data_IF_653012882274
#
_entry.id   IF_653012882274
#
_cell.length_a   1.000
_cell.length_b   1.000
_cell.length_c   1.000
_cell.angle_alpha   90.00
_cell.angle_beta   90.00
_cell.angle_gamma   90.00
#
_symmetry.space_group_name_H-M   'P 1'
#
loop_
_entity.id
_entity.type
_entity.pdbx_description
1 polymer ?
#
# COMPACT_ATOMS: atom_id res chain seq x y z
N UNK A 1 -5.75 17.11 -18.83
CA UNK A 1 -7.02 16.67 -17.73
C UNK A 1 -6.39 16.44 -16.29
N UNK A 2 -6.70 16.85 -15.12
CA UNK A 2 -5.94 16.98 -14.20
C UNK A 2 -5.81 15.32 -13.27
N UNK A 3 -4.28 15.07 -13.09
CA UNK A 3 -3.84 13.88 -12.14
C UNK A 3 -4.93 13.08 -11.36
N UNK A 4 -5.42 12.00 -11.55
CA UNK A 4 -6.21 11.31 -10.79
C UNK A 4 -5.93 10.53 -9.60
N UNK A 5 -5.81 10.65 -8.39
CA UNK A 5 -5.18 10.44 -7.39
C UNK A 5 -6.10 8.98 -6.93
N UNK A 6 -5.36 7.90 -6.37
CA UNK A 6 -6.47 6.64 -6.02
C UNK A 6 -5.50 6.35 -4.56
N UNK A 7 -5.92 6.33 -3.51
CA UNK A 7 -5.86 5.25 -2.29
C UNK A 7 -5.53 4.10 -2.61
N UNK A 8 -4.64 3.01 -2.08
CA UNK A 8 -4.85 1.78 -1.72
C UNK A 8 -5.07 1.30 -0.47
N UNK A 9 -5.72 2.05 0.83
CA UNK A 9 -5.14 1.95 2.26
C UNK A 9 -6.50 1.61 3.03
N UNK A 10 -7.21 1.57 2.29
CA UNK A 10 -8.93 1.89 2.91
C UNK A 10 -8.68 0.66 3.92
N UNK A 11 -8.26 -0.68 3.66
CA UNK A 11 -8.77 -2.02 4.16
C UNK A 11 -7.90 -2.00 5.50
N UNK A 12 -6.31 -1.19 5.49
CA UNK A 12 -5.66 -1.11 6.63
C UNK A 12 -5.95 0.12 7.49
N UNK A 13 -6.63 1.40 7.43
CA UNK A 13 -7.64 2.56 7.92
C UNK A 13 -7.98 2.11 9.12
N UNK A 14 -8.56 1.35 8.73
CA UNK A 14 -9.93 0.63 10.15
C UNK A 14 -9.15 0.66 11.37
N UNK A 15 -8.20 -0.34 11.02
CA UNK A 15 -6.96 -1.00 11.80
C UNK A 15 -6.67 -0.20 12.88
N UNK A 16 -5.91 1.05 12.01
CA UNK A 16 -4.63 1.31 12.40
C UNK A 16 -5.35 2.79 13.00
N UNK A 17 -6.59 3.52 12.83
CA UNK A 17 -7.74 4.14 13.75
C UNK A 17 -7.92 3.82 14.80
N UNK A 18 -8.20 2.29 15.37
CA UNK A 18 -8.71 1.76 16.40
C UNK A 18 -7.10 1.35 17.05
N UNK A 19 -5.97 1.47 16.97
CA UNK A 19 -4.84 1.37 17.52
C UNK A 19 -4.38 2.59 18.09
N UNK A 20 -4.60 3.77 17.25
CA UNK A 20 -4.38 5.22 17.99
C UNK A 20 -5.49 5.70 18.55
N UNK A 21 -6.76 4.91 18.85
CA UNK A 21 -7.96 5.16 20.05
C UNK A 21 -7.28 4.33 20.82
N UNK A 22 -7.13 3.12 21.31
CA UNK A 22 -6.77 2.00 22.04
C UNK A 22 -5.42 2.39 22.38
N UNK A 23 -3.97 2.80 22.14
CA UNK A 23 -2.87 2.91 22.68
C UNK A 23 -2.86 3.93 23.85
N UNK A 24 -3.73 5.22 23.59
CA UNK A 24 -3.43 6.26 24.80
C UNK A 24 -4.65 5.47 26.17
N UNK A 25 -5.73 4.43 25.79
CA UNK A 25 -6.02 3.91 26.56
C UNK A 25 -5.73 3.22 27.48
N UNK A 26 -4.33 2.25 26.48
CA UNK A 26 -3.63 1.50 27.89
C UNK A 26 -2.65 1.87 28.22
N UNK A 27 -2.51 3.62 28.13
CA UNK A 27 -1.43 4.24 28.84
C UNK A 27 -1.74 4.60 29.88
N UNK A 28 -3.12 4.88 29.93
CA UNK A 28 -3.68 5.24 31.05
C UNK A 28 -4.06 4.23 32.47
N UNK A 29 -4.80 2.90 31.48
CA UNK A 29 -4.63 1.58 32.15
C UNK A 29 -3.10 1.26 33.03
N UNK A 30 -2.02 1.24 32.52
CA UNK A 30 -0.39 1.26 32.79
C UNK A 30 -0.32 2.34 33.68
N UNK A 31 -0.60 3.47 33.61
CA UNK A 31 -0.47 4.74 34.68
C UNK A 31 -1.08 4.05 36.36
N UNK A 32 -2.81 3.77 36.14
CA UNK A 32 -3.32 3.57 37.27
C UNK A 32 -3.20 1.85 37.79
N UNK A 33 -2.81 0.74 37.26
CA UNK A 33 -2.73 -0.20 37.78
C UNK A 33 -1.25 -0.49 37.72
N UNK A 34 0.16 0.08 37.76
CA UNK A 34 0.77 -0.46 37.26
C UNK A 34 1.72 0.31 38.53
N UNK A 35 2.00 0.33 39.89
CA UNK A 35 2.71 0.53 41.36
C UNK A 35 4.42 0.74 40.95
N UNK A 36 4.93 0.05 39.91
CA UNK A 36 6.33 0.20 40.07
C UNK A 36 6.89 1.52 39.12
N UNK A 37 7.45 2.42 39.20
CA UNK A 37 7.87 3.59 38.70
C UNK A 37 8.18 3.08 37.45
N UNK A 38 9.78 2.18 37.39
CA UNK A 38 10.58 1.73 36.51
C UNK A 38 9.88 1.20 35.31
N UNK A 39 8.75 0.15 35.84
CA UNK A 39 7.77 -0.72 34.61
C UNK A 39 6.72 0.40 33.72
N UNK A 40 6.69 1.18 34.70
CA UNK A 40 5.10 2.38 34.54
C UNK A 40 6.23 3.67 33.14
N UNK A 41 7.17 3.71 33.50
CA UNK A 41 7.85 4.83 32.42
C UNK A 41 8.40 3.85 31.05
N UNK A 42 8.90 2.44 31.22
CA UNK A 42 8.87 1.58 30.02
C UNK A 42 8.02 1.58 29.39
N UNK A 43 6.76 1.29 30.03
CA UNK A 43 5.54 0.79 28.67
C UNK A 43 5.20 2.40 28.77
N UNK A 44 5.14 3.78 29.11
CA UNK A 44 5.06 4.72 28.42
C UNK A 44 5.92 5.19 26.99
N UNK A 45 7.28 4.41 26.99
CA UNK A 45 8.01 4.97 26.21
C UNK A 45 7.72 4.08 24.95
N UNK A 46 7.04 2.87 25.47
CA UNK A 46 6.56 2.15 24.29
C UNK A 46 5.31 2.26 24.08
N UNK A 47 4.52 2.98 24.86
CA UNK A 47 3.08 3.29 24.23
C UNK A 47 3.13 4.60 23.25
N UNK A 48 4.10 5.21 23.96
CA UNK A 48 4.75 7.00 22.99
C UNK A 48 5.27 6.58 21.51
N UNK A 49 6.23 5.43 21.19
CA UNK A 49 6.81 4.90 20.28
C UNK A 49 5.54 4.60 19.47
N UNK A 50 5.07 3.49 19.93
CA UNK A 50 4.09 3.45 19.03
C UNK A 50 2.83 3.70 18.61
N UNK A 51 2.47 4.53 19.34
CA UNK A 51 1.92 5.95 18.86
C UNK A 51 2.47 6.84 17.47
N UNK A 52 3.69 6.98 17.68
CA UNK A 52 4.60 7.62 16.86
C UNK A 52 4.92 6.75 15.20
N UNK A 53 5.12 5.60 15.83
CA UNK A 53 5.40 4.51 14.65
C UNK A 53 3.59 4.18 13.74
N UNK A 54 2.88 4.07 14.51
CA UNK A 54 1.53 4.72 13.92
C UNK A 54 0.78 5.87 13.17
N UNK A 55 1.27 6.23 13.53
CA UNK A 55 1.14 8.57 13.09
C UNK A 55 2.08 8.04 11.78
N UNK A 56 3.36 7.75 11.58
CA UNK A 56 4.29 7.81 10.70
C UNK A 56 3.68 6.92 9.55
N UNK A 57 3.00 5.75 9.90
CA UNK A 57 2.54 4.91 8.87
C UNK A 57 1.34 5.32 8.47
N UNK A 58 0.35 5.79 8.80
CA UNK A 58 -0.59 6.55 8.45
C UNK A 58 0.00 7.49 7.37
N UNK A 59 0.67 8.35 7.35
CA UNK A 59 1.60 9.88 6.59
C UNK A 59 1.72 9.58 5.44
N UNK A 60 2.55 8.13 6.21
CA UNK A 60 3.30 7.44 4.51
C UNK A 60 2.16 6.88 3.70
N UNK A 61 0.91 6.02 4.04
CA UNK A 61 -0.04 5.66 3.04
C UNK A 61 -1.16 6.79 3.19
N UNK A 62 -1.12 8.18 3.32
CA UNK A 62 -1.56 9.03 2.67
C UNK A 62 -0.72 10.02 1.77
N UNK A 63 0.20 9.96 1.66
CA UNK A 63 1.33 10.85 1.16
C UNK A 63 0.91 9.92 -0.58
N UNK A 64 1.56 8.41 -0.31
CA UNK A 64 2.13 7.92 -1.51
C UNK A 64 0.94 7.26 -1.40
N UNK A 65 0.38 7.82 -3.19
CA UNK A 65 -1.01 7.35 -3.95
C UNK A 65 -0.54 6.89 -4.82
N UNK A 66 -1.23 5.87 -5.48
CA UNK A 66 -1.27 5.83 -6.90
C UNK A 66 -1.86 6.90 -7.45
N UNK A 67 -1.45 7.18 -8.80
CA UNK A 67 -1.85 8.49 -9.44
C UNK A 67 -1.47 8.06 -11.20
N UNK A 68 -2.97 8.62 -11.80
CA UNK A 68 -3.30 8.43 -13.52
C UNK A 68 -2.70 9.61 -14.33
N UNK A 69 -1.95 9.90 -14.24
CA UNK A 69 -2.05 11.40 -15.18
C UNK A 69 -2.07 11.25 -16.83
N UNK A 70 -2.31 12.34 -17.94
CA UNK A 70 -2.57 11.99 -18.97
C UNK A 70 -1.85 11.09 -20.23
N UNK A 71 -0.78 10.44 -19.55
CA UNK A 71 0.07 9.26 -20.42
C UNK A 71 0.94 8.04 -19.59
N UNK A 72 0.57 8.86 -18.17
CA UNK A 72 1.61 7.57 -17.66
C UNK A 72 0.60 7.19 -16.38
N UNK A 73 0.71 5.51 -15.81
CA UNK A 73 -0.05 5.16 -14.20
C UNK A 73 1.18 5.28 -13.47
N UNK A 74 1.30 6.25 -12.27
CA UNK A 74 2.23 6.15 -11.30
C UNK A 74 1.82 5.11 -10.11
N UNK A 75 2.70 3.82 -9.88
CA UNK A 75 2.29 2.99 -8.91
C UNK A 75 2.99 2.95 -8.03
N UNK A 76 2.56 3.48 -6.37
CA UNK A 76 3.53 4.38 -5.41
C UNK A 76 3.35 3.18 -4.28
N UNK A 77 3.93 2.60 -3.77
CA UNK A 77 3.75 2.00 -2.67
C UNK A 77 5.11 2.44 -1.46
N UNK A 78 4.88 3.14 -0.73
CA UNK A 78 5.38 3.90 0.65
C UNK A 78 6.92 4.57 -0.42
N UNK A 79 7.42 4.95 0.83
CA UNK A 79 9.05 5.69 0.01
C UNK A 79 9.51 4.57 -0.83
N UNK A 80 9.53 3.09 -1.01
CA UNK A 80 10.31 2.17 -1.34
C UNK A 80 10.32 1.80 -2.86
N UNK A 81 8.69 2.06 -3.48
CA UNK A 81 7.97 1.46 -4.72
C UNK A 81 7.60 2.79 -5.35
N UNK A 82 7.96 3.31 -6.24
CA UNK A 82 7.42 4.28 -7.37
C UNK A 82 7.89 3.81 -8.62
N UNK A 83 6.85 2.99 -9.24
CA UNK A 83 7.18 2.68 -11.07
C UNK A 83 6.09 3.11 -11.89
N UNK A 84 6.52 3.86 -13.15
CA UNK A 84 6.08 4.56 -14.29
C UNK A 84 5.21 3.72 -14.94
N UNK A 85 3.94 3.38 -15.62
CA UNK A 85 4.05 3.13 -16.55
C UNK A 85 3.31 2.91 -17.72
N UNK A 86 3.72 3.48 -19.01
CA UNK A 86 2.88 4.33 -19.89
C UNK A 86 1.93 3.72 -20.24
N UNK A 87 0.56 4.51 -20.49
CA UNK A 87 -0.68 4.16 -20.79
C UNK A 87 -1.20 3.42 -21.94
N UNK A 88 0.34 3.83 -22.94
CA UNK A 88 0.32 2.95 -24.09
C UNK A 88 0.87 1.57 -24.13
N UNK A 89 1.57 1.18 -23.33
CA UNK A 89 2.14 -0.15 -22.80
C UNK A 89 1.01 -0.96 -22.27
N UNK A 90 -0.34 -0.45 -21.76
CA UNK A 90 -1.46 -1.12 -21.22
C UNK A 90 -2.19 -1.79 -22.46
N UNK A 91 -2.44 -3.53 -22.39
CA UNK A 91 -3.11 -4.06 -23.41
C UNK A 91 -4.72 -4.02 -22.95
N UNK A 92 -4.33 -4.38 -21.60
CA UNK A 92 -5.79 -4.62 -20.95
C UNK A 92 -6.00 -4.25 -19.57
N UNK A 93 -7.27 -3.59 -18.92
CA UNK A 93 -7.57 -3.52 -17.64
C UNK A 93 -8.97 -4.14 -17.29
N UNK A 94 -8.51 -5.05 -15.94
CA UNK A 94 -9.78 -5.74 -16.03
C UNK A 94 -9.65 -5.80 -14.05
N UNK A 95 -10.74 -5.38 -13.77
CA UNK A 95 -11.51 -5.18 -12.29
C UNK A 95 -11.64 -6.85 -11.86
N UNK A 96 -10.76 -7.50 -11.12
CA UNK A 96 -11.09 -8.95 -10.10
C UNK A 96 -10.01 -9.03 -9.27
N UNK A 97 -11.11 -9.62 -7.99
CA UNK A 97 -10.04 -9.50 -6.82
C UNK A 97 -9.66 -10.85 -6.45
N UNK A 98 -8.39 -10.66 -6.86
CA UNK A 98 -7.58 -12.01 -6.71
C UNK A 98 -6.62 -11.68 -5.12
N UNK A 99 -7.13 -12.97 -4.72
CA UNK A 99 -6.28 -13.42 -3.21
C UNK A 99 -5.25 -14.19 -3.79
N UNK A 100 -3.75 -13.68 -3.04
CA UNK A 100 -2.66 -14.72 -3.09
C UNK A 100 -1.87 -14.53 -2.13
N UNK A 101 -2.00 -15.79 -1.71
CA UNK A 101 -1.24 -15.66 0.02
C UNK A 101 -0.02 -15.53 -0.69
N UNK A 102 0.81 -14.21 -0.94
CA UNK A 102 2.49 -13.67 -1.28
C UNK A 102 2.40 -13.40 0.50
N UNK A 103 3.55 -13.56 1.11
CA UNK A 103 3.71 -13.25 2.60
C UNK A 103 4.54 -11.84 2.43
N UNK A 104 4.39 -11.42 0.74
CA UNK A 104 5.29 -10.02 1.10
C UNK A 104 4.49 -9.06 -0.03
N UNK A 105 4.36 -7.79 0.46
CA UNK A 105 3.13 -6.55 -0.49
C UNK A 105 3.95 -6.54 -1.98
N UNK A 106 4.94 -6.86 -2.13
CA UNK A 106 5.63 -6.68 -3.20
C UNK A 106 6.11 -7.71 -4.15
N UNK A 107 5.69 -8.44 -4.93
CA UNK A 107 6.84 -9.76 -5.43
C UNK A 107 6.30 -9.76 -7.21
N UNK A 108 7.06 -10.48 -7.72
CA UNK A 108 7.24 -11.00 -9.42
C UNK A 108 7.00 -12.62 -9.27
N UNK A 109 5.63 -12.82 -9.86
CA UNK A 109 5.55 -14.38 -9.70
C UNK A 109 5.03 -14.50 -11.25
N UNK A 110 6.03 -15.80 -11.56
CA UNK A 110 5.74 -15.82 -13.18
C UNK A 110 5.89 -14.65 -14.17
N UNK A 111 6.10 -13.62 -14.08
CA UNK A 111 6.32 -12.38 -14.97
C UNK A 111 4.96 -11.17 -14.24
N UNK A 112 4.74 -11.78 -13.22
CA UNK A 112 3.10 -10.82 -13.18
C UNK A 112 3.84 -9.81 -11.60
N UNK A 113 3.89 -9.08 -11.62
CA UNK A 113 4.18 -8.00 -10.82
C UNK A 113 2.81 -7.78 -9.73
N UNK A 114 2.68 -8.39 -8.27
CA UNK A 114 1.93 -8.43 -7.35
C UNK A 114 2.08 -7.46 -6.42
N UNK A 115 1.57 -6.12 -6.23
CA UNK A 115 0.97 -5.14 -5.69
C UNK A 115 0.29 -5.48 -4.31
N UNK A 116 0.27 -6.41 -3.48
CA UNK A 116 -0.87 -7.27 -2.46
C UNK A 116 -1.32 -6.10 -0.88
N UNK A 117 -2.13 -5.71 -0.75
CA UNK A 117 -2.89 -5.18 0.25
C UNK A 117 -3.78 -6.03 1.14
N UNK A 118 -3.26 -6.71 2.16
CA UNK A 118 -3.96 -7.62 3.16
C UNK A 118 -4.15 -8.75 2.19
N UNK A 119 -2.71 -9.35 1.62
CA UNK A 119 -3.50 -10.64 0.80
C UNK A 119 -4.30 -10.54 -0.53
N UNK A 120 -4.52 -9.52 -0.74
CA UNK A 120 -5.52 -9.09 -1.90
C UNK A 120 -5.06 -8.25 -2.80
N UNK A 121 -5.30 -8.20 -3.92
CA UNK A 121 -5.26 -7.42 -5.40
C UNK A 121 -7.02 -7.01 -5.71
N UNK A 122 -7.12 -6.04 -6.29
CA UNK A 122 -8.11 -5.98 -6.88
C UNK A 122 -8.22 -5.69 -8.40
N UNK A 123 -7.65 -5.16 -9.17
CA UNK A 123 -6.91 -4.89 -10.55
C UNK A 123 -5.97 -5.16 -10.85
N UNK A 124 -5.90 -5.79 -11.99
CA UNK A 124 -5.40 -6.66 -13.22
C UNK A 124 -4.89 -5.67 -14.35
N UNK A 125 -3.68 -5.60 -14.78
CA UNK A 125 -2.95 -4.96 -16.23
C UNK A 125 -2.23 -5.93 -16.64
N UNK A 126 -2.22 -5.90 -17.78
CA UNK A 126 -1.85 -6.74 -19.00
C UNK A 126 -0.85 -5.57 -19.66
N UNK A 127 0.56 -5.97 -20.02
CA UNK A 127 1.25 -5.30 -21.12
C UNK A 127 1.07 -5.72 -22.19
N UNK A 128 1.41 -4.86 -23.33
CA UNK A 128 1.32 -5.59 -24.65
C UNK A 128 2.58 -5.91 -25.10
N UNK A 129 3.92 -5.11 -24.35
CA UNK A 129 5.76 -5.78 -24.04
C UNK A 129 5.51 -5.82 -22.85
N UNK A 130 6.78 -7.38 -22.45
CA UNK A 130 7.43 -6.86 -21.39
C UNK A 130 8.20 -5.71 -20.71
N UNK A 131 7.93 -5.11 -19.38
CA UNK A 131 8.09 -4.08 -18.97
C UNK A 131 9.50 -4.65 -17.67
N UNK A 132 10.76 -4.19 -17.94
CA UNK A 132 11.65 -4.35 -16.72
C UNK A 132 11.39 -3.69 -15.37
N UNK A 133 11.13 -4.05 -14.74
CA UNK A 133 10.67 -3.41 -13.42
C UNK A 133 11.82 -4.12 -12.33
N UNK A 134 12.60 -2.90 -11.50
CA UNK A 134 13.69 -3.18 -10.99
C UNK A 134 13.32 -2.82 -9.44
N UNK A 135 13.51 -4.29 -8.83
CA UNK A 135 12.83 -4.26 -7.41
C UNK A 135 14.01 -3.75 -6.40
N UNK A 136 14.97 -3.55 -6.78
CA UNK A 136 16.04 -2.76 -6.27
C UNK A 136 16.72 -4.05 -5.58
N UNK A 137 16.64 -4.17 -4.42
CA UNK A 137 17.51 -5.58 -3.66
C UNK A 137 17.03 -6.83 -4.35
N UNK A 138 15.94 -6.53 -5.26
CA UNK A 138 15.86 -7.82 -6.16
C UNK A 138 16.18 -8.24 -7.18
N UNK A 139 16.47 -7.05 -8.05
CA UNK A 139 16.85 -6.96 -8.76
C UNK A 139 15.71 -6.69 -10.14
N UNK A 140 15.99 -6.16 -11.49
CA UNK A 140 15.67 -6.48 -12.43
C UNK A 140 14.25 -7.50 -13.12
N UNK A 141 13.71 -7.32 -13.04
CA UNK A 141 12.75 -8.41 -13.36
C UNK A 141 11.35 -8.08 -14.59
N UNK A 142 11.86 -8.94 -15.68
CA UNK A 142 10.49 -8.45 -17.06
C UNK A 142 9.04 -8.99 -16.35
N UNK A 143 8.22 -8.19 -16.59
CA UNK A 143 6.56 -7.66 -16.00
C UNK A 143 5.89 -7.78 -17.37
N UNK A 144 4.84 -9.09 -17.86
CA UNK A 144 3.83 -8.90 -18.62
C UNK A 144 2.84 -8.06 -17.80
N UNK A 145 2.07 -8.81 -16.71
CA UNK A 145 1.12 -8.66 -15.79
C UNK A 145 1.34 -7.89 -14.60
N UNK A 146 0.41 -7.03 -14.05
CA UNK A 146 0.61 -6.36 -13.35
C UNK A 146 -1.00 -6.28 -12.30
N UNK A 147 -0.99 -6.96 -11.20
CA UNK A 147 -2.00 -7.06 -10.39
C UNK A 147 -1.83 -6.25 -9.19
N UNK A 148 -2.46 -5.21 -8.60
CA UNK A 148 -2.62 -3.86 -7.41
C UNK A 148 -4.29 -3.72 -6.62
N UNK A 149 -3.50 -3.66 -5.47
CA UNK A 149 -5.17 -2.57 -5.01
C UNK A 149 -4.93 -1.49 -5.22
N UNK A 150 -6.27 -0.95 -5.41
CA UNK A 150 -7.20 0.18 -5.52
C UNK A 150 -8.10 0.37 -4.82
N UNK A 151 -8.37 1.65 -3.91
CA UNK A 151 -10.12 1.93 -3.40
C UNK A 151 -10.77 2.32 -4.13
N UNK A 152 -10.56 2.80 -5.17
CA UNK A 152 -11.34 2.88 -6.37
C UNK A 152 -11.51 2.06 -7.42
N UNK A 153 -11.68 0.94 -7.42
CA UNK A 153 -10.97 0.47 -9.14
C UNK A 153 -11.88 0.46 -9.74
N UNK A 154 -13.12 0.83 -10.01
CA UNK A 154 -14.31 1.24 -11.37
C UNK A 154 -13.61 2.52 -11.28
N UNK A 155 -13.14 3.54 -10.99
CA UNK A 155 -12.56 5.17 -10.90
C UNK A 155 -11.32 4.66 -11.83
N UNK A 156 -10.53 4.02 -11.27
CA UNK A 156 -9.22 3.51 -11.96
C UNK A 156 -9.54 3.00 -13.15
N UNK A 157 -9.77 1.67 -13.81
CA UNK A 157 -10.08 1.40 -14.99
C UNK A 157 -10.86 2.27 -15.89
N UNK A 158 -11.96 3.18 -15.30
CA UNK A 158 -12.43 4.33 -16.13
C UNK A 158 -11.16 5.44 -16.46
N UNK A 159 -10.44 5.40 -15.69
CA UNK A 159 -9.19 6.44 -15.93
C UNK A 159 -7.89 5.75 -16.38
N UNK A 160 -7.56 4.53 -16.55
CA UNK A 160 -6.92 3.97 -17.22
C UNK A 160 -7.28 3.45 -19.21
N UNK A 161 -8.81 3.39 -19.75
CA UNK A 161 -9.78 3.16 -20.56
C UNK A 161 -10.04 4.23 -21.83
N UNK A 162 -8.97 5.06 -21.28
CA UNK A 162 -9.62 6.66 -22.44
C UNK A 162 -8.92 6.16 -23.87
#
# INVERSE_FOLDING_TARGET
MGDRTFGYSAQVRPFLWVFIVVTPLEILLVELIVPWFWLRAVLLAFGVLSALLLGWQLWMLHKFKHSVDDRYLWLRYAREFEYRIPLAAIESVTQGTTSRTLHRTRSVVDGTLVLEISNSTNVSLRLNDPQEIDLGRRGAHDVTKIEFWTDDPDGMVRALRK
#
